data_IF_590439635369
#
_entry.id   IF_590439635369
#
_cell.length_a   1.000
_cell.length_b   1.000
_cell.length_c   1.000
_cell.angle_alpha   90.00
_cell.angle_beta   90.00
_cell.angle_gamma   90.00
#
_symmetry.space_group_name_H-M   'P 1'
#
loop_
_entity.id
_entity.type
_entity.pdbx_description
1 polymer ?
#
# COMPACT_ATOMS: atom_id res chain seq x y z
N UNK A 1 -10.75 -2.93 -9.20
CA UNK A 1 -9.49 -2.02 -8.27
C UNK A 1 -8.79 -3.07 -8.08
N UNK A 2 -8.54 -4.09 -6.98
CA UNK A 2 -7.25 -4.68 -7.02
C UNK A 2 -6.37 -5.56 -7.33
N UNK A 3 -6.68 -5.59 -8.84
CA UNK A 3 -5.91 -6.26 -9.99
C UNK A 3 -4.67 -4.81 -9.95
N UNK A 4 -5.53 -3.76 -10.33
CA UNK A 4 -4.44 -2.10 -10.68
C UNK A 4 -3.84 -1.77 -9.11
N UNK A 5 -4.32 -1.98 -7.71
CA UNK A 5 -3.69 -2.31 -7.57
C UNK A 5 -2.52 -2.81 -6.99
N UNK A 6 -2.73 -4.05 -7.22
CA UNK A 6 -1.30 -5.26 -7.34
C UNK A 6 -0.86 -4.81 -8.58
N UNK A 7 -0.93 -4.35 -9.60
CA UNK A 7 0.21 -3.77 -10.09
C UNK A 7 1.23 -2.63 -9.84
N UNK A 8 0.17 -1.98 -9.40
CA UNK A 8 1.10 -0.15 -8.67
C UNK A 8 1.95 -0.80 -7.28
N UNK A 9 1.58 -2.17 -6.94
CA UNK A 9 2.29 -2.40 -5.84
C UNK A 9 3.30 -4.07 -5.93
N UNK A 10 3.36 -3.70 -7.32
CA UNK A 10 4.76 -4.51 -7.82
C UNK A 10 5.61 -4.53 -7.01
N UNK A 11 6.30 -6.15 -6.80
CA UNK A 11 6.96 -6.02 -6.22
C UNK A 11 8.74 -5.90 -7.59
N UNK A 12 8.57 -6.30 -8.44
CA UNK A 12 9.82 -6.02 -9.42
C UNK A 12 9.42 -5.14 -10.32
N UNK A 13 8.94 -3.91 -10.10
CA UNK A 13 8.62 -2.66 -11.14
C UNK A 13 9.90 -1.28 -10.69
N UNK A 14 10.68 -1.68 -10.01
CA UNK A 14 11.92 -1.07 -9.72
C UNK A 14 11.58 0.69 -8.91
N UNK A 15 10.20 0.71 -8.84
CA UNK A 15 9.51 1.99 -7.97
C UNK A 15 10.15 2.66 -6.55
N UNK A 16 11.03 3.60 -6.41
CA UNK A 16 11.21 4.39 -5.12
C UNK A 16 9.58 4.15 -4.44
N UNK A 17 9.57 4.54 -2.96
CA UNK A 17 8.49 4.16 -2.26
C UNK A 17 7.36 5.75 -2.42
N UNK A 18 8.26 7.21 -2.89
CA UNK A 18 7.49 8.32 -3.18
C UNK A 18 6.33 8.62 -4.33
N UNK A 19 7.00 7.64 -5.40
CA UNK A 19 6.39 7.59 -6.78
C UNK A 19 5.48 6.48 -6.95
N UNK A 20 5.48 5.35 -6.09
CA UNK A 20 4.35 4.51 -5.34
C UNK A 20 3.13 4.96 -4.79
N UNK A 21 3.55 6.23 -3.63
CA UNK A 21 2.43 6.48 -3.02
C UNK A 21 1.52 7.63 -3.19
N UNK A 22 2.15 8.18 -4.40
CA UNK A 22 2.17 8.80 -5.27
C UNK A 22 0.83 8.35 -6.52
N UNK A 23 1.16 7.48 -7.05
CA UNK A 23 0.21 6.33 -7.96
C UNK A 23 -0.30 6.32 -7.01
N UNK A 24 -0.80 5.57 -6.02
CA UNK A 24 -1.97 4.84 -5.41
C UNK A 24 -2.83 5.82 -4.89
N UNK A 25 -2.25 6.52 -4.46
CA UNK A 25 -3.60 7.99 -4.07
C UNK A 25 -4.04 8.53 -5.09
N UNK A 26 -3.60 8.86 -6.25
CA UNK A 26 -4.24 9.28 -7.79
C UNK A 26 -5.04 8.12 -7.95
N UNK A 27 -5.07 6.88 -7.89
CA UNK A 27 -5.64 5.47 -8.29
C UNK A 27 -6.56 5.83 -7.34
N UNK A 28 -6.49 5.68 -6.08
CA UNK A 28 -7.54 5.23 -4.83
C UNK A 28 -8.56 6.71 -5.20
N UNK A 29 -8.16 7.75 -4.85
CA UNK A 29 -9.13 9.03 -5.41
C UNK A 29 -10.16 8.86 -6.35
N UNK A 30 -9.80 8.49 -7.56
CA UNK A 30 -10.40 9.07 -8.60
C UNK A 30 -11.80 7.98 -8.95
N UNK A 31 -11.26 5.82 -7.90
CA UNK A 31 -12.24 5.24 -7.89
C UNK A 31 -12.90 5.65 -7.06
N UNK A 32 -12.44 6.16 -5.74
CA UNK A 32 -13.73 6.57 -4.81
C UNK A 32 -14.92 7.68 -5.42
N UNK A 33 -13.93 8.38 -6.11
CA UNK A 33 -15.29 9.71 -6.45
C UNK A 33 -15.88 9.33 -7.63
N UNK A 34 -15.25 8.11 -8.36
CA UNK A 34 -16.05 7.77 -9.50
C UNK A 34 -17.45 7.07 -8.79
N UNK A 35 -17.09 6.01 -7.73
CA UNK A 35 -18.24 5.34 -7.07
C UNK A 35 -18.80 5.57 -6.06
N UNK A 36 -18.45 7.19 -5.51
CA UNK A 36 -18.94 7.66 -4.14
C UNK A 36 -20.79 7.54 -4.26
N UNK A 37 -21.50 7.46 -5.12
CA UNK A 37 -22.69 7.31 -5.22
C UNK A 37 -23.16 5.95 -4.31
N UNK A 38 -22.72 4.99 -4.53
CA UNK A 38 -22.87 3.62 -3.90
C UNK A 38 -22.32 3.61 -2.48
N UNK A 39 -23.24 2.50 -2.19
CA UNK A 39 -22.84 2.16 -0.43
C UNK A 39 -21.73 1.16 -0.67
N UNK A 40 -20.70 1.47 -0.69
CA UNK A 40 -19.38 0.47 -1.06
C UNK A 40 -18.50 0.71 0.42
N UNK A 41 -19.07 0.82 2.00
CA UNK A 41 -18.34 0.87 3.14
C UNK A 41 -17.75 -0.27 3.41
N UNK A 42 -18.79 -1.50 3.34
CA UNK A 42 -18.13 -2.81 3.56
C UNK A 42 -17.40 -3.48 3.23
N UNK A 43 -17.01 -3.02 1.63
CA UNK A 43 -16.47 -3.63 0.90
C UNK A 43 -15.05 -2.62 0.54
N UNK A 44 -15.10 -1.40 0.69
CA UNK A 44 -14.05 -0.61 0.92
C UNK A 44 -13.10 -1.35 2.13
N UNK A 45 -14.10 -1.46 3.62
CA UNK A 45 -13.37 -1.85 4.61
C UNK A 45 -12.12 -3.21 4.24
N UNK A 46 -13.07 -4.38 3.72
CA UNK A 46 -12.29 -5.32 2.73
C UNK A 46 -11.15 -5.15 2.24
N UNK A 47 -10.98 -4.44 1.69
CA UNK A 47 -9.88 -4.13 0.02
C UNK A 47 -8.79 -3.18 1.16
N UNK A 48 -9.27 -2.19 1.70
CA UNK A 48 -7.87 -1.34 3.22
C UNK A 48 -7.66 -2.52 3.56
N UNK A 49 -8.07 -3.38 4.44
CA UNK A 49 -7.32 -4.73 5.02
C UNK A 49 -6.28 -5.24 4.01
N UNK A 50 -6.75 -5.66 3.07
CA UNK A 50 -5.92 -6.70 1.90
C UNK A 50 -4.70 -5.53 1.32
N UNK A 51 -5.37 -4.50 1.54
CA UNK A 51 -4.34 -3.64 0.75
C UNK A 51 -3.20 -2.72 1.86
N UNK A 52 -3.08 -2.90 3.11
CA UNK A 52 -2.53 -2.76 4.10
C UNK A 52 -1.45 -3.95 4.10
N UNK A 53 -2.24 -5.25 3.95
CA UNK A 53 -1.23 -6.48 3.77
C UNK A 53 0.02 -6.33 2.97
N UNK A 54 -0.62 -6.18 1.20
CA UNK A 54 -0.08 -5.25 0.36
C UNK A 54 1.49 -4.35 0.64
N UNK A 55 0.94 -3.56 1.30
CA UNK A 55 1.99 -2.11 1.77
C UNK A 55 2.81 -2.98 2.63
N UNK A 56 2.60 -3.74 3.37
CA UNK A 56 3.60 -4.21 4.84
C UNK A 56 4.57 -4.89 3.56
N UNK A 57 4.19 -5.87 2.91
CA UNK A 57 5.13 -6.55 2.00
C UNK A 57 5.56 -5.86 1.55
N UNK A 58 5.37 -4.73 0.76
CA UNK A 58 6.84 -3.68 -0.28
C UNK A 58 7.53 -3.14 0.98
N UNK A 59 6.85 -2.70 1.52
CA UNK A 59 7.80 -1.96 2.89
C UNK A 59 8.95 -2.74 3.44
N UNK A 60 8.64 -4.19 3.41
CA UNK A 60 9.49 -5.35 3.87
C UNK A 60 10.47 -5.71 3.13
N UNK A 61 10.06 -5.61 1.72
CA UNK A 61 11.07 -5.61 0.41
C UNK A 61 12.26 -5.20 0.51
N UNK A 62 11.35 -3.57 1.01
CA UNK A 62 12.19 -2.19 1.14
C UNK A 62 13.48 -2.32 1.87
N UNK A 63 12.90 -2.79 2.83
CA UNK A 63 14.19 -3.13 4.46
C UNK A 63 14.51 -4.32 3.76
N UNK A 64 14.99 -4.19 3.05
CA UNK A 64 16.71 -5.72 2.61
C UNK A 64 16.91 -6.15 3.25
N UNK A 65 17.76 -5.91 4.43
CA UNK A 65 18.69 -5.98 5.65
C UNK A 65 18.02 -5.95 6.91
N UNK A 66 18.42 -7.02 7.52
CA UNK A 66 17.82 -7.40 8.46
C UNK A 66 18.37 -6.28 9.83
N UNK A 67 19.02 -5.72 9.54
CA UNK A 67 19.82 -4.03 10.31
C UNK A 67 18.71 -2.99 9.93
N UNK A 68 18.55 -2.60 8.88
CA UNK A 68 17.87 -1.75 8.50
C UNK A 68 15.97 -2.40 9.59
N UNK A 69 15.82 -3.30 9.23
CA UNK A 69 14.28 -3.86 9.33
C UNK A 69 14.16 -3.26 11.32
N UNK A 70 14.83 -4.13 11.89
CA UNK A 70 15.55 -3.72 13.38
C UNK A 70 15.49 -2.39 13.60
N UNK A 71 16.09 -1.29 13.08
CA UNK A 71 16.03 0.19 12.98
C UNK A 71 14.40 0.88 12.75
N UNK A 72 14.02 0.42 11.61
CA UNK A 72 12.74 1.20 11.65
C UNK A 72 12.01 0.33 12.12
N UNK A 73 11.53 -1.06 12.72
CA UNK A 73 10.63 -1.15 13.81
C UNK A 73 11.08 -0.26 14.75
N UNK A 74 12.03 -0.17 15.59
CA UNK A 74 12.06 0.65 16.97
C UNK A 74 11.69 1.81 16.53
N UNK A 75 12.04 2.59 15.60
CA UNK A 75 12.07 3.60 15.02
C UNK A 75 10.00 3.81 15.16
N UNK A 76 9.05 3.20 14.98
CA UNK A 76 8.07 2.97 15.10
C UNK A 76 7.52 2.31 16.33
N UNK A 77 8.12 2.64 17.17
CA UNK A 77 7.45 2.13 19.00
C UNK A 77 7.54 0.36 19.15
N UNK A 78 8.22 -0.34 18.30
CA UNK A 78 8.27 -1.77 18.48
C UNK A 78 9.53 -2.08 19.49
N UNK A 79 9.69 -2.14 20.65
CA UNK A 79 10.95 -2.81 21.30
C UNK A 79 11.14 -3.89 21.30
#
# INVERSE_FOLDING_TARGET
>A
MKERIKKLTSRSNGWGYARRKEALRQYITGWVNYFKLADMTKLLSKVDEWYRRRLRMVIWKLWKRVRTRWRNLIKLGIN
#
